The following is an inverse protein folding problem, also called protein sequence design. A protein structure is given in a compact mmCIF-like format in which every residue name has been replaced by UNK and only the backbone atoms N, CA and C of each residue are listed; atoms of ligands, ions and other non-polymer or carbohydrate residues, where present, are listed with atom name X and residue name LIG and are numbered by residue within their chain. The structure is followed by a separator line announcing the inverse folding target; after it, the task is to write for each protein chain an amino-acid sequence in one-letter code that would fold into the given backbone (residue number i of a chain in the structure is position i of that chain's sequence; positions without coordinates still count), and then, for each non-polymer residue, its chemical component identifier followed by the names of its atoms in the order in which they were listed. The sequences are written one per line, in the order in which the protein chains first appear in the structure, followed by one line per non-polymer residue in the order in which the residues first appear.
data_IF_999472773941
#
_entry.id   IF_999472773941
#
_cell.length_a   1.000
_cell.length_b   1.000
_cell.length_c   1.000
_cell.angle_alpha   90.00
_cell.angle_beta   90.00
_cell.angle_gamma   90.00
#
_symmetry.space_group_name_H-M   'P 1'
#
loop_
_entity.id
_entity.type
_entity.pdbx_description
1 polymer ?
#
# COMPACT_ATOMS: atom_id res chain seq x y z
N UNK A 1 -2.44 15.73 -0.71
CA UNK A 1 -2.34 15.02 -2.08
C UNK A 1 -1.62 13.35 -1.36
N UNK A 2 -0.71 13.24 -0.17
CA UNK A 2 -0.39 11.75 -0.50
C UNK A 2 -2.09 10.64 0.20
N UNK A 3 -2.71 11.10 1.07
CA UNK A 3 -4.27 10.42 0.87
C UNK A 3 -4.72 9.38 0.00
N UNK A 4 -4.80 10.50 -1.33
CA UNK A 4 -4.96 9.83 -2.51
C UNK A 4 -4.37 8.88 -3.19
N UNK A 5 -3.08 8.36 -2.68
CA UNK A 5 -2.21 7.69 -4.21
C UNK A 5 -1.98 6.60 -3.28
N UNK A 6 -2.44 6.49 -1.42
CA UNK A 6 -2.12 5.84 -0.88
C UNK A 6 -3.60 4.47 -0.96
N UNK A 7 -4.49 5.34 -1.16
CA UNK A 7 -6.04 4.67 -1.17
C UNK A 7 -6.33 4.39 -2.18
N UNK A 8 -5.49 4.47 -3.57
CA UNK A 8 -5.57 3.41 -5.10
C UNK A 8 -4.87 2.58 -4.85
N UNK A 9 -3.73 2.54 -4.16
CA UNK A 9 -2.65 1.37 -3.59
C UNK A 9 -2.80 0.40 -3.01
N UNK A 10 -3.86 0.90 -1.73
CA UNK A 10 -4.26 0.02 -1.15
C UNK A 10 -5.37 -0.92 -1.97
N UNK A 11 -6.48 -0.45 -2.56
CA UNK A 11 -7.32 -0.77 -3.62
C UNK A 11 -6.68 -1.97 -4.99
N UNK A 12 -5.27 -1.74 -4.89
CA UNK A 12 -4.73 -2.34 -5.94
C UNK A 12 -4.40 -3.73 -5.24
N UNK A 13 -4.30 -3.64 -3.62
CA UNK A 13 -4.36 -5.39 -3.12
C UNK A 13 -5.57 -5.14 -3.11
N UNK A 14 -7.11 -4.95 -3.06
CA UNK A 14 -8.28 -5.75 -3.63
C UNK A 14 -8.85 -5.54 -4.55
N UNK A 15 -7.86 -5.43 -6.00
CA UNK A 15 -8.25 -5.97 -7.08
C UNK A 15 -7.89 -7.27 -7.10
N UNK A 16 -8.78 -8.20 -7.52
CA UNK A 16 -8.33 -9.44 -7.69
C UNK A 16 -6.91 -10.41 -8.28
N UNK A 17 -6.43 -10.65 -7.27
CA UNK A 17 -5.25 -11.37 -8.23
C UNK A 17 -5.73 -12.06 -9.38
N UNK A 18 -4.89 -11.51 -10.47
CA UNK A 18 -5.61 -11.98 -12.07
C UNK A 18 -5.05 -13.17 -12.17
N UNK A 19 -5.81 -14.23 -12.42
CA UNK A 19 -6.21 -15.64 -12.86
C UNK A 19 -4.74 -15.48 -13.88
N UNK A 20 -3.45 -15.68 -13.87
CA UNK A 20 -2.62 -15.73 -14.88
C UNK A 20 -1.43 -17.43 -14.54
N UNK A 21 -1.73 -17.95 -16.13
CA UNK A 21 -1.49 -19.62 -16.21
C UNK A 21 0.03 -19.51 -15.38
N UNK A 22 0.77 -18.68 -15.00
CA UNK A 22 1.96 -18.50 -14.28
C UNK A 22 2.07 -18.05 -12.73
N UNK A 23 0.68 -18.20 -12.19
CA UNK A 23 0.21 -17.48 -10.88
C UNK A 23 0.58 -19.01 -9.73
N UNK A 24 1.90 -18.14 -8.92
CA UNK A 24 2.02 -19.44 -7.80
C UNK A 24 1.26 -20.02 -7.00
N UNK A 25 1.55 -21.35 -6.90
CA UNK A 25 0.63 -22.39 -6.17
C UNK A 25 0.14 -21.60 -4.62
N UNK A 26 1.05 -20.41 -4.53
CA UNK A 26 0.73 -20.34 -2.79
C UNK A 26 -0.43 -18.91 -2.74
N UNK A 27 -0.52 -18.51 -3.92
CA UNK A 27 -1.53 -17.37 -4.44
C UNK A 27 -2.87 -17.69 -4.82
N UNK A 28 -2.54 -19.34 -5.15
CA UNK A 28 -4.01 -20.02 -4.84
C UNK A 28 -4.65 -21.10 -3.91
N UNK A 29 -5.90 -20.48 -4.27
CA UNK A 29 -7.17 -21.74 -3.28
C UNK A 29 -6.86 -23.23 -3.58
N UNK A 30 -7.20 -23.90 -2.88
CA UNK A 30 -7.24 -25.35 -3.06
C UNK A 30 -7.94 -25.92 -4.44
N UNK A 31 -8.94 -25.34 -5.17
CA UNK A 31 -9.48 -25.28 -5.99
C UNK A 31 -9.36 -24.27 -7.57
N UNK A 32 -7.68 -23.77 -7.33
CA UNK A 32 -7.10 -22.92 -8.66
C UNK A 32 -7.53 -21.71 -8.63
N UNK A 33 -8.92 -20.76 -7.45
CA UNK A 33 -8.95 -19.57 -7.41
C UNK A 33 -8.07 -19.22 -6.93
N UNK A 34 -7.98 -17.57 -7.60
CA UNK A 34 -6.67 -16.56 -7.00
C UNK A 34 -7.28 -16.71 -4.94
N UNK A 35 -6.17 -16.53 -4.48
CA UNK A 35 -6.61 -15.71 -3.19
C UNK A 35 -7.01 -14.24 -2.61
N UNK A 36 -8.04 -13.92 -2.52
CA UNK A 36 -9.04 -12.88 -2.25
C UNK A 36 -8.36 -12.39 -1.03
N UNK A 37 -7.89 -10.93 -0.40
CA UNK A 37 -8.23 -10.46 0.42
C UNK A 37 -9.34 -9.54 0.72
N UNK A 38 -10.18 -10.45 1.14
CA UNK A 38 -11.36 -9.12 1.39
C UNK A 38 -11.26 -8.39 2.03
N UNK A 39 -10.33 -7.26 2.03
CA UNK A 39 -10.34 -6.44 3.04
C UNK A 39 -11.62 -5.25 2.95
N UNK A 40 -12.28 -4.97 3.74
CA UNK A 40 -13.13 -3.94 4.48
C UNK A 40 -12.34 -2.92 4.27
N UNK A 41 -13.65 -1.73 4.36
CA UNK A 41 -13.11 -0.34 3.82
C UNK A 41 -12.69 0.74 5.80
N UNK A 42 -13.22 -0.41 6.05
CA UNK A 42 -12.02 -0.24 7.48
C UNK A 42 -11.01 -0.55 7.72
N UNK A 43 -10.84 -2.02 7.27
CA UNK A 43 -9.13 -2.26 7.27
C UNK A 43 -8.29 -1.63 6.26
N UNK A 44 -8.90 -0.92 4.99
CA UNK A 44 -7.80 -0.47 4.28
C UNK A 44 -7.55 1.29 5.42
N UNK A 45 -8.62 1.90 6.00
CA UNK A 45 -8.29 3.14 7.04
C UNK A 45 -7.58 2.60 7.96
N UNK A 46 -7.54 1.28 8.40
CA UNK A 46 -6.80 1.11 9.67
C UNK A 46 -5.12 0.93 8.92
N UNK A 47 -5.05 0.33 7.69
CA UNK A 47 -4.28 0.09 7.18
C UNK A 47 -3.10 1.61 6.47
N UNK A 48 -4.25 2.18 5.88
CA UNK A 48 -3.65 3.63 6.08
C UNK A 48 -2.81 4.72 7.12
N UNK A 49 -4.08 4.47 7.96
CA UNK A 49 -3.54 5.22 9.86
C UNK A 49 -2.36 4.32 10.19
N UNK A 50 -2.18 3.49 10.04
CA UNK A 50 -0.73 2.45 10.28
C UNK A 50 0.42 2.98 9.53
N UNK A 51 0.49 3.21 7.57
CA UNK A 51 1.50 3.18 7.12
C UNK A 51 1.64 5.13 7.47
N UNK A 52 0.72 6.01 7.66
CA UNK A 52 0.82 6.96 7.60
C UNK A 52 1.79 7.22 9.18
N UNK A 53 1.64 6.73 9.92
CA UNK A 53 2.60 6.26 11.26
C UNK A 53 4.21 6.76 10.99
N UNK A 54 4.50 5.79 10.10
CA UNK A 54 5.15 5.66 9.59
C UNK A 54 6.67 6.56 8.81
N UNK A 55 5.39 8.10 8.93
CA UNK A 55 6.25 9.07 8.21
C UNK A 55 6.66 9.89 9.55
N UNK A 56 8.08 10.06 9.14
CA UNK A 56 9.05 10.82 10.09
C UNK A 56 8.31 12.32 9.53
N UNK A 57 7.77 13.29 10.35
CA UNK A 57 7.82 14.54 10.22
C UNK A 57 8.64 15.44 10.39
N UNK A 58 9.64 14.28 11.34
CA UNK A 58 10.88 15.51 11.58
C UNK A 58 11.94 15.53 10.37
N UNK A 59 12.14 14.87 9.54
CA UNK A 59 12.85 14.34 8.70
C UNK A 59 12.81 15.41 7.61
N UNK A 60 10.96 15.02 7.18
CA UNK A 60 10.96 16.18 5.94
C UNK A 60 11.19 17.61 6.23
N UNK A 61 10.98 17.69 7.65
CA UNK A 61 10.81 19.67 7.32
C UNK A 61 12.36 19.82 8.35
N UNK A 62 13.45 19.10 9.22
CA UNK A 62 14.67 19.43 9.45
C UNK A 62 15.79 20.15 8.00
N UNK A 63 16.27 21.63 8.15
CA UNK A 63 16.88 21.91 7.98
C UNK A 63 18.26 21.46 7.10
N UNK A 64 18.72 20.17 8.24
CA UNK A 64 19.91 19.41 8.23
C UNK A 64 19.74 18.52 6.97
N UNK A 65 18.59 18.26 6.86
CA UNK A 65 18.12 17.37 5.79
C UNK A 65 17.80 18.20 4.33
N UNK A 66 17.25 19.04 4.48
CA UNK A 66 17.32 19.85 2.94
C UNK A 66 18.51 20.17 1.85
N UNK A 67 17.96 20.79 1.01
CA UNK A 67 19.01 21.08 -0.16
C UNK A 67 19.75 22.29 0.27
N UNK A 68 21.13 21.94 0.08
CA UNK A 68 21.73 22.96 1.10
C UNK A 68 22.63 23.60 0.03
N UNK A 69 21.83 23.30 -1.47
CA UNK A 69 22.14 24.50 -2.77
C UNK A 69 21.43 25.18 -3.24
N UNK A 70 20.11 26.02 -2.12
CA UNK A 70 19.73 26.87 -2.58
C UNK A 70 20.64 27.82 -2.78
N UNK A 71 21.08 28.19 -3.85
CA UNK A 71 21.00 29.53 -5.03
C UNK A 71 21.65 29.19 -6.29
#
# INVERSE_FOLDING_TARGET
MISKCLFCFLDNFNFPVQASPTLDNKLQLNNGNPRRLNLTDADKQALEDFLCTLRDETFIADEKFSDPFIN
#
